data_IF_602121192437
#
_entry.id   IF_602121192437
#
_cell.length_a   1.000
_cell.length_b   1.000
_cell.length_c   1.000
_cell.angle_alpha   90.00
_cell.angle_beta   90.00
_cell.angle_gamma   90.00
#
_symmetry.space_group_name_H-M   'P 1'
#
loop_
_entity.id
_entity.type
_entity.pdbx_description
1 polymer ?
#
# COMPACT_ATOMS: atom_id res chain seq x y z
N UNK A 1 20.76 15.80 10.05
CA UNK A 1 19.01 15.20 9.81
C UNK A 1 19.06 13.99 10.30
N UNK A 2 18.02 13.94 11.60
CA UNK A 2 18.06 13.16 11.99
C UNK A 2 17.23 12.08 12.09
N UNK A 3 17.69 10.87 11.69
CA UNK A 3 16.88 9.37 10.82
C UNK A 3 16.03 9.26 12.33
N UNK A 4 14.98 9.27 11.69
CA UNK A 4 13.94 8.97 12.80
C UNK A 4 14.10 7.30 12.50
N UNK A 5 13.84 6.53 13.81
CA UNK A 5 13.75 5.40 13.89
C UNK A 5 12.17 4.99 13.29
N UNK A 6 12.71 3.49 12.11
CA UNK A 6 11.97 3.18 10.98
C UNK A 6 10.97 2.85 12.02
N UNK A 7 10.40 1.91 13.14
CA UNK A 7 9.53 2.20 14.26
C UNK A 7 8.56 3.32 14.78
N UNK A 8 8.96 4.49 14.81
CA UNK A 8 8.08 5.45 15.04
C UNK A 8 7.61 6.08 13.84
N UNK A 9 7.97 5.77 12.02
CA UNK A 9 7.51 5.74 11.14
C UNK A 9 6.98 4.94 10.79
N UNK A 10 6.36 3.81 11.27
CA UNK A 10 5.53 2.78 11.14
C UNK A 10 3.97 3.12 11.97
N UNK A 11 4.50 3.84 13.04
CA UNK A 11 3.12 4.09 14.07
C UNK A 11 2.45 5.04 13.30
N UNK A 12 3.04 6.11 13.00
CA UNK A 12 2.91 7.79 11.67
C UNK A 12 2.05 6.92 10.49
N UNK A 13 2.38 5.51 10.46
CA UNK A 13 1.68 5.38 8.96
C UNK A 13 0.58 4.70 9.51
N UNK A 14 -0.08 4.03 10.72
CA UNK A 14 -1.22 2.91 10.66
C UNK A 14 -1.61 4.19 11.35
N UNK A 15 -1.78 5.41 12.06
CA UNK A 15 -2.41 6.23 12.22
C UNK A 15 -2.83 7.30 10.98
N UNK A 16 -2.28 7.12 9.93
CA UNK A 16 -2.85 8.01 8.72
C UNK A 16 -3.53 6.80 8.04
N UNK A 17 -3.12 5.66 8.36
CA UNK A 17 -3.98 4.41 7.80
C UNK A 17 -5.96 4.70 8.80
N UNK A 18 -5.57 4.43 9.44
CA UNK A 18 -6.97 4.90 10.39
C UNK A 18 -7.70 5.82 9.77
N UNK A 19 -7.22 6.84 9.68
CA UNK A 19 -8.17 8.26 8.93
C UNK A 19 -8.40 7.96 7.33
N UNK A 20 -7.64 7.74 6.65
CA UNK A 20 -7.98 7.03 4.83
C UNK A 20 -8.88 5.81 5.21
N UNK A 21 -9.00 4.81 6.23
CA UNK A 21 -10.03 4.29 5.63
C UNK A 21 -11.14 4.08 6.52
N UNK A 22 -11.55 5.53 7.43
CA UNK A 22 -13.10 6.33 8.25
C UNK A 22 -13.27 7.37 6.99
N UNK A 23 -12.56 7.97 6.44
CA UNK A 23 -12.85 8.87 5.48
C UNK A 23 -12.75 8.95 4.04
N UNK A 24 -11.67 8.23 3.66
CA UNK A 24 -11.47 8.17 2.54
C UNK A 24 -11.75 6.83 1.13
N UNK A 25 -11.55 6.91 0.00
CA UNK A 25 -11.84 6.00 -1.10
C UNK A 25 -10.63 4.94 -1.00
N UNK A 26 -10.97 3.92 -0.34
CA UNK A 26 -9.87 2.84 -0.30
C UNK A 26 -9.86 1.59 -0.85
N UNK A 27 -9.50 0.98 -1.81
CA UNK A 27 -9.87 -0.27 -2.50
C UNK A 27 -8.66 -1.25 -1.69
N UNK A 28 -9.62 -2.51 -1.33
CA UNK A 28 -8.80 -3.67 -0.75
C UNK A 28 -8.51 -5.06 -1.38
N UNK A 29 -8.18 -5.58 -1.44
CA UNK A 29 -7.84 -7.19 -2.11
C UNK A 29 -6.93 -6.67 -3.79
N UNK A 30 -5.86 -7.86 -3.83
CA UNK A 30 -5.17 -8.15 -5.51
C UNK A 30 -6.03 -7.73 -6.75
N UNK A 31 -7.31 -8.34 -7.42
CA UNK A 31 -7.49 -7.92 -8.09
C UNK A 31 -8.42 -6.67 -8.43
N UNK A 32 -8.85 -6.07 -7.00
CA UNK A 32 -9.22 -4.69 -7.20
C UNK A 32 -8.25 -3.84 -7.13
N UNK A 33 -7.19 -3.72 -6.54
CA UNK A 33 -6.34 -2.76 -6.65
C UNK A 33 -5.89 -2.73 -8.05
N UNK A 34 -5.51 -4.08 -8.74
CA UNK A 34 -5.09 -4.03 -10.14
C UNK A 34 -6.01 -3.50 -10.94
N UNK A 35 -7.43 -3.13 -10.80
CA UNK A 35 -8.54 -2.52 -11.50
C UNK A 35 -8.46 -1.33 -11.43
N UNK A 36 -8.07 -0.78 -10.12
CA UNK A 36 -8.03 0.67 -9.90
C UNK A 36 -6.49 1.41 -10.67
N UNK A 37 -5.40 0.44 -10.44
CA UNK A 37 -4.42 1.01 -11.24
C UNK A 37 -4.48 1.59 -12.72
N UNK A 38 -4.99 0.38 -13.46
CA UNK A 38 -5.67 0.17 -15.29
C UNK A 38 -6.44 1.36 -15.05
N UNK A 39 -7.24 1.49 -14.51
CA UNK A 39 -8.21 2.59 -14.25
C UNK A 39 -8.04 4.21 -13.96
N UNK A 40 -6.47 4.20 -13.21
CA UNK A 40 -5.60 5.63 -13.55
C UNK A 40 -6.49 5.87 -11.82
N UNK A 41 -7.29 5.19 -11.22
CA UNK A 41 -8.03 5.86 -9.57
C UNK A 41 -7.03 6.11 -8.64
N UNK A 42 -6.38 4.91 -8.80
CA UNK A 42 -5.13 4.94 -7.43
C UNK A 42 -4.18 5.46 -7.35
N UNK A 43 -3.84 6.12 -6.70
CA UNK A 43 -3.18 7.32 -5.75
C UNK A 43 -1.35 6.76 -5.43
N UNK A 44 -1.71 5.61 -4.55
CA UNK A 44 -0.95 4.80 -3.63
C UNK A 44 -1.33 3.68 -3.24
N UNK A 45 -0.21 2.67 -3.74
CA UNK A 45 -0.47 1.11 -2.92
C UNK A 45 0.20 0.92 -2.09
N UNK A 46 -0.49 -0.02 -1.29
CA UNK A 46 0.14 -0.40 0.21
C UNK A 46 0.72 -2.03 0.00
N UNK A 47 1.88 -2.40 0.05
CA UNK A 47 2.20 -3.58 -0.02
C UNK A 47 2.48 -4.44 1.45
N UNK A 48 1.62 -5.44 1.46
CA UNK A 48 1.90 -6.42 3.07
C UNK A 48 3.54 -7.30 3.03
N UNK A 49 3.76 -7.40 4.03
CA UNK A 49 5.03 -7.86 3.86
C UNK A 49 5.11 -9.42 3.84
N UNK A 50 3.97 -10.12 3.98
CA UNK A 50 3.58 -11.49 3.45
C UNK A 50 2.97 -11.66 1.88
N UNK A 51 2.76 -10.82 1.20
CA UNK A 51 2.33 -10.97 0.12
C UNK A 51 3.39 -12.42 -0.79
N UNK A 52 3.01 -13.04 -1.56
CA UNK A 52 3.84 -14.30 -2.30
C UNK A 52 4.38 -13.12 -3.41
N UNK A 53 5.52 -13.42 -3.42
CA UNK A 53 6.72 -12.81 -4.34
C UNK A 53 6.18 -12.75 -6.10
N UNK A 54 5.44 -13.71 -6.77
CA UNK A 54 4.89 -13.05 -7.88
C UNK A 54 3.83 -12.27 -7.87
N UNK A 55 3.13 -12.45 -7.12
CA UNK A 55 1.89 -11.34 -6.77
C UNK A 55 2.62 -9.36 -6.52
N UNK A 56 3.20 -9.37 -5.45
CA UNK A 56 3.97 -8.53 -5.27
C UNK A 56 5.06 -7.82 -6.36
N UNK A 57 5.31 -8.75 -6.95
CA UNK A 57 6.46 -8.29 -8.04
C UNK A 57 5.43 -8.12 -9.39
N UNK A 58 4.38 -8.39 -9.89
CA UNK A 58 2.90 -8.25 -10.43
C UNK A 58 2.52 -6.68 -9.78
N UNK A 59 2.44 -6.56 -8.71
CA UNK A 59 1.71 -5.75 -8.32
C UNK A 59 2.84 -4.30 -9.00
N UNK A 60 3.75 -4.52 -7.94
CA UNK A 60 4.82 -3.50 -8.05
C UNK A 60 5.04 -2.92 -9.86
N UNK A 61 4.95 -4.05 -10.92
CA UNK A 61 4.99 -3.77 -12.35
C UNK A 61 4.10 -2.96 -12.67
N UNK A 62 2.49 -3.20 -12.43
CA UNK A 62 1.46 -2.03 -12.93
C UNK A 62 1.64 -1.07 -12.35
N UNK A 63 2.15 -0.76 -11.16
CA UNK A 63 2.03 0.20 -10.43
C UNK A 63 3.23 1.43 -10.72
N UNK A 64 4.48 0.79 -11.42
CA UNK A 64 5.15 1.57 -12.10
C UNK A 64 4.91 1.85 -13.37
N UNK A 65 3.95 1.09 -14.37
CA UNK A 65 3.24 1.22 -15.90
C UNK A 65 1.98 2.58 -14.81
N UNK A 66 1.43 2.36 -14.23
CA UNK A 66 0.43 3.29 -13.99
C UNK A 66 0.92 4.45 -12.97
N UNK A 67 1.89 4.87 -13.07
CA UNK A 67 2.77 5.56 -12.48
C UNK A 67 2.26 5.93 -11.23
N UNK A 68 1.71 4.85 -10.54
CA UNK A 68 1.16 5.00 -9.11
C UNK A 68 2.60 4.24 -8.08
N UNK A 69 2.29 5.03 -6.98
CA UNK A 69 3.39 4.88 -5.97
C UNK A 69 2.80 3.69 -5.21
N UNK A 70 4.05 2.61 -5.52
CA UNK A 70 4.16 1.37 -4.10
C UNK A 70 4.99 1.65 -3.18
N UNK A 71 4.25 1.40 -2.03
CA UNK A 71 4.68 1.89 -0.40
C UNK A 71 4.58 0.61 0.37
N UNK A 72 6.58 -0.25 0.52
CA UNK A 72 5.97 -1.57 1.19
C UNK A 72 5.37 -1.35 2.75
N UNK A 73 4.76 -1.71 3.23
CA UNK A 73 4.04 -1.68 4.57
C UNK A 73 4.57 -3.02 5.33
N UNK A 74 5.55 -3.28 6.59
CA UNK A 74 5.99 -3.60 6.99
C UNK A 74 5.19 -4.61 7.93
N UNK A 75 4.13 -4.53 8.29
CA UNK A 75 2.85 -5.39 8.57
C UNK A 75 2.24 -6.33 7.83
N UNK A 76 1.90 -7.88 8.06
CA UNK A 76 0.92 -8.62 7.47
C UNK A 76 -0.32 -7.98 6.92
N UNK A 77 -0.69 -8.88 6.23
CA UNK A 77 -2.14 -8.31 5.47
C UNK A 77 -3.33 -8.76 6.46
N UNK A 78 -3.30 -9.29 7.82
CA UNK A 78 -4.23 -9.00 8.97
C UNK A 78 -4.21 -7.79 9.36
N UNK A 79 -3.07 -7.10 9.41
CA UNK A 79 -2.39 -5.67 10.32
C UNK A 79 -3.09 -4.58 9.57
N UNK A 80 -3.28 -4.97 8.04
CA UNK A 80 -3.38 -3.96 7.13
C UNK A 80 -4.57 -3.85 7.03
N UNK A 81 -5.59 -4.74 6.99
CA UNK A 81 -6.93 -4.84 6.77
C UNK A 81 -7.86 -4.73 8.07
#
# INVERSE_FOLDING_TARGET
RAAMSSTHQQENLNSTLSIVMKSGKVTLGFKSCLKAIRKGQAKMVLISKNMPIVRKSQLEYFSMIGNVKAVPYSGNNVELG
#
